data_IF_771975772250
#
_entry.id   IF_771975772250
#
_cell.length_a   1.000
_cell.length_b   1.000
_cell.length_c   1.000
_cell.angle_alpha   90.00
_cell.angle_beta   90.00
_cell.angle_gamma   90.00
#
_symmetry.space_group_name_H-M   'P 1'
#
loop_
_entity.id
_entity.type
_entity.pdbx_description
1 polymer ?
#
# COMPACT_ATOMS: atom_id res chain seq x y z
N UNK A 1 18.38 -14.32 20.71
CA UNK A 1 16.83 -13.92 20.11
C UNK A 1 16.65 -12.83 19.17
N UNK A 2 15.51 -13.27 18.31
CA UNK A 2 15.52 -12.91 17.18
C UNK A 2 15.48 -11.02 17.66
N UNK A 3 15.74 -10.16 16.95
CA UNK A 3 15.04 -8.92 17.11
C UNK A 3 13.40 -8.66 16.80
N UNK A 4 12.62 -8.22 17.42
CA UNK A 4 11.05 -7.72 17.15
C UNK A 4 11.01 -7.14 16.28
N UNK A 5 10.02 -7.50 14.86
CA UNK A 5 9.94 -7.32 13.92
C UNK A 5 9.18 -5.49 13.99
N UNK A 6 9.84 -4.99 13.32
CA UNK A 6 9.40 -3.12 13.31
C UNK A 6 9.27 -3.03 12.02
N UNK A 7 7.56 -2.21 11.75
CA UNK A 7 7.21 -2.10 10.22
C UNK A 7 6.33 -0.60 10.38
N UNK A 8 6.37 0.27 9.22
CA UNK A 8 5.30 1.55 9.54
C UNK A 8 3.95 0.99 8.89
N UNK A 9 3.10 1.18 9.02
CA UNK A 9 1.90 1.71 8.50
C UNK A 9 0.86 2.67 7.90
N UNK A 10 0.73 3.02 7.02
CA UNK A 10 0.32 4.07 6.31
C UNK A 10 -0.46 3.54 5.04
N UNK A 11 -2.20 4.66 5.12
CA UNK A 11 -2.93 4.72 3.87
C UNK A 11 -3.38 5.86 3.38
N UNK A 12 -4.27 6.39 2.87
CA UNK A 12 -4.75 7.42 2.25
C UNK A 12 -3.97 8.45 2.42
N UNK A 13 -3.11 8.45 1.74
CA UNK A 13 -2.00 9.58 1.67
C UNK A 13 -2.50 10.45 0.00
N UNK A 14 -3.60 9.91 -0.70
CA UNK A 14 -3.64 10.91 -1.60
C UNK A 14 -2.67 11.77 -2.50
N UNK A 15 -1.93 11.34 -2.76
CA UNK A 15 -1.16 12.49 -3.50
C UNK A 15 -2.05 13.12 -4.96
N UNK A 16 -1.32 14.23 -4.82
CA UNK A 16 -2.09 15.10 -6.01
C UNK A 16 -3.89 15.39 -5.59
N UNK A 17 -4.17 15.25 -4.28
CA UNK A 17 -5.25 16.06 -4.10
C UNK A 17 -5.14 17.51 -3.42
N UNK A 18 -6.11 18.21 -4.79
CA UNK A 18 -6.15 19.36 -4.53
C UNK A 18 -7.36 19.82 -3.64
N UNK A 19 -7.90 19.18 -2.59
CA UNK A 19 -9.07 19.82 -2.02
C UNK A 19 -9.90 20.94 -1.54
N UNK A 20 -10.85 21.42 -2.50
CA UNK A 20 -11.61 22.07 -2.48
C UNK A 20 -10.77 23.79 -3.42
N UNK A 21 -10.12 23.15 -4.72
CA UNK A 21 -9.97 23.25 -5.60
C UNK A 21 -8.07 24.24 -5.36
N UNK A 22 -7.89 23.94 -4.18
CA UNK A 22 -6.99 25.35 -3.46
C UNK A 22 -5.48 24.43 -3.21
N UNK A 23 -4.28 25.08 -4.46
CA UNK A 23 -3.32 24.60 -4.10
C UNK A 23 -2.44 24.55 -2.75
N UNK A 24 -2.73 25.38 -1.84
CA UNK A 24 -2.16 25.16 -0.54
C UNK A 24 -2.31 23.46 0.10
N UNK A 25 -3.89 23.24 0.28
CA UNK A 25 -4.13 22.12 0.05
C UNK A 25 -3.47 20.87 -0.73
N UNK A 26 -3.04 21.15 -1.45
CA UNK A 26 -2.52 19.93 -2.69
C UNK A 26 -0.86 19.74 -1.74
N UNK A 27 0.27 21.14 -1.48
CA UNK A 27 0.75 21.46 -0.97
C UNK A 27 1.10 20.62 1.01
N UNK A 28 -0.08 20.91 1.96
CA UNK A 28 -0.18 20.18 2.78
C UNK A 28 -0.31 19.06 2.70
N UNK A 29 -0.33 17.98 2.08
CA UNK A 29 -0.45 16.70 1.60
C UNK A 29 0.95 16.54 1.34
N UNK A 30 1.67 16.86 0.37
CA UNK A 30 2.97 16.68 -0.39
C UNK A 30 3.45 17.10 1.48
N UNK A 31 3.39 17.97 2.24
CA UNK A 31 4.50 18.51 3.52
C UNK A 31 3.88 17.31 4.16
N UNK A 32 2.67 16.54 4.72
CA UNK A 32 2.82 15.58 5.86
C UNK A 32 3.23 14.62 5.16
N UNK A 33 3.01 14.01 4.03
CA UNK A 33 4.02 12.90 3.53
C UNK A 33 5.59 13.18 3.44
N UNK A 34 5.91 14.20 3.18
CA UNK A 34 7.36 14.19 3.35
C UNK A 34 7.82 14.09 5.15
N UNK A 35 7.16 14.98 6.06
CA UNK A 35 7.09 14.53 7.25
C UNK A 35 7.33 13.00 8.00
N UNK A 36 6.23 12.56 7.36
CA UNK A 36 6.11 10.99 7.43
C UNK A 36 7.35 10.24 7.19
N UNK A 37 7.82 10.56 5.70
CA UNK A 37 8.76 10.07 5.33
C UNK A 37 10.73 10.44 5.57
N UNK A 38 10.48 11.44 6.43
CA UNK A 38 11.82 12.08 7.32
C UNK A 38 11.41 11.15 8.42
N UNK A 39 10.27 11.13 9.29
CA UNK A 39 10.45 9.85 10.28
C UNK A 39 10.76 8.68 9.98
N UNK A 40 10.17 7.70 9.22
CA UNK A 40 10.69 7.05 8.56
C UNK A 40 12.08 6.80 8.52
N UNK A 41 12.78 7.96 8.05
CA UNK A 41 14.06 7.30 7.74
C UNK A 41 15.15 7.38 8.68
N UNK A 42 14.48 8.47 10.33
CA UNK A 42 14.94 8.60 11.19
C UNK A 42 14.53 7.12 11.95
N UNK A 43 13.43 6.40 12.03
CA UNK A 43 13.59 5.20 13.25
C UNK A 43 14.06 3.95 12.14
N UNK A 44 13.75 4.15 10.67
CA UNK A 44 14.11 2.88 10.20
C UNK A 44 13.84 1.43 10.06
N UNK A 45 12.55 1.22 9.96
CA UNK A 45 11.98 0.20 9.86
C UNK A 45 12.08 -1.04 9.27
N UNK A 46 12.09 -2.19 9.52
CA UNK A 46 12.29 -3.53 8.75
C UNK A 46 11.54 -3.38 7.12
N UNK A 47 10.40 -2.57 7.02
CA UNK A 47 9.59 -2.12 5.67
C UNK A 47 8.63 -0.45 6.08
N UNK A 48 8.02 -0.39 5.14
CA UNK A 48 6.98 0.43 4.74
C UNK A 48 5.51 0.04 4.61
N UNK A 49 4.65 -0.13 4.78
CA UNK A 49 3.63 -0.73 4.30
C UNK A 49 1.96 0.11 3.66
N UNK A 50 2.43 0.26 2.59
CA UNK A 50 1.40 1.75 2.15
C UNK A 50 0.04 0.45 1.77
N UNK A 51 -0.64 0.35 2.66
CA UNK A 51 -2.31 0.01 1.96
C UNK A 51 -3.34 1.01 1.22
N UNK A 52 -2.65 1.22 0.33
CA UNK A 52 -3.81 2.24 -0.72
C UNK A 52 -3.62 3.15 -0.74
N UNK A 53 -4.27 3.94 -1.71
CA UNK A 53 -4.34 5.29 -2.09
C UNK A 53 -2.98 6.27 -1.66
N UNK A 54 -2.18 5.80 -2.40
CA UNK A 54 -0.92 6.52 -2.26
C UNK A 54 -1.34 7.71 -3.09
N UNK A 55 -2.14 8.10 -4.43
CA UNK A 55 -2.36 8.63 -5.19
C UNK A 55 -3.76 9.16 -5.02
N UNK A 56 -3.94 10.49 -5.55
CA UNK A 56 -5.94 10.65 -5.26
C UNK A 56 -6.17 9.80 -6.49
N UNK A 57 -5.60 10.15 -7.53
CA UNK A 57 -6.03 9.73 -9.16
C UNK A 57 -5.16 8.72 -9.43
N UNK A 58 -5.62 7.74 -10.50
CA UNK A 58 -5.01 6.60 -11.36
C UNK A 58 -3.91 7.58 -12.28
N UNK A 59 -4.04 8.49 -12.76
CA UNK A 59 -3.21 8.85 -13.45
C UNK A 59 -3.06 10.30 -12.89
N UNK A 60 -1.81 10.49 -11.75
CA UNK A 60 -1.37 11.55 -11.13
C UNK A 60 -0.29 12.54 -12.45
N UNK A 61 -0.99 13.98 -11.82
CA UNK A 61 -0.01 14.48 -12.85
C UNK A 61 1.54 14.72 -12.40
N UNK A 62 2.08 15.27 -13.71
CA UNK A 62 3.66 14.99 -13.52
C UNK A 62 4.65 15.34 -12.36
N UNK A 63 3.48 16.52 -11.94
CA UNK A 63 4.62 17.11 -10.67
C UNK A 63 4.54 16.00 -9.43
N UNK A 64 3.20 15.77 -9.29
CA UNK A 64 2.53 14.78 -8.25
C UNK A 64 3.41 13.87 -8.26
N UNK A 65 3.85 12.92 -9.42
CA UNK A 65 4.66 12.01 -9.46
C UNK A 65 6.13 12.29 -9.62
N UNK A 66 6.88 13.06 -9.50
CA UNK A 66 7.70 13.46 -9.70
C UNK A 66 8.19 13.53 -8.14
N UNK A 67 7.11 14.31 -7.28
CA UNK A 67 7.56 14.31 -5.90
C UNK A 67 6.83 13.03 -5.54
N UNK A 68 6.11 12.09 -5.49
CA UNK A 68 6.48 10.80 -5.14
C UNK A 68 7.02 10.08 -5.43
N UNK A 69 7.84 9.94 -6.82
CA UNK A 69 9.27 9.25 -7.12
C UNK A 69 10.36 9.32 -5.56
N UNK A 70 10.45 11.35 -5.95
CA UNK A 70 11.53 11.61 -5.09
C UNK A 70 11.31 10.83 -4.01
N UNK A 71 10.19 11.42 -2.89
CA UNK A 71 10.01 10.56 -1.45
C UNK A 71 10.39 8.91 -1.49
N UNK A 72 9.98 8.01 -2.59
CA UNK A 72 10.26 7.10 -2.60
C UNK A 72 11.91 6.62 -2.59
N UNK A 73 12.56 7.29 -3.51
CA UNK A 73 13.86 7.27 -3.56
C UNK A 73 14.59 7.31 -2.15
N UNK A 74 14.12 8.62 -1.29
CA UNK A 74 14.95 8.95 -0.17
C UNK A 74 14.37 8.24 0.76
N UNK A 75 13.56 6.80 0.75
CA UNK A 75 13.10 5.43 1.42
C UNK A 75 14.02 4.33 0.87
N UNK A 76 13.97 4.45 -0.21
CA UNK A 76 15.08 3.58 -1.27
C UNK A 76 16.36 3.64 -0.64
N UNK A 77 16.67 5.18 -0.80
CA UNK A 77 18.48 5.21 -0.21
C UNK A 77 18.67 5.02 1.43
N UNK A 78 17.57 4.96 2.00
CA UNK A 78 17.66 4.93 3.20
C UNK A 78 17.55 3.46 3.72
N UNK A 79 17.60 2.40 2.52
CA UNK A 79 17.69 1.06 2.44
C UNK A 79 16.15 0.75 3.28
N UNK A 80 15.20 1.13 3.19
CA UNK A 80 13.89 0.91 3.95
C UNK A 80 12.73 0.43 2.34
N UNK A 81 12.43 -0.68 2.44
CA UNK A 81 11.50 -1.25 1.66
C UNK A 81 10.32 -0.80 2.02
N UNK A 82 9.71 -0.33 0.44
CA UNK A 82 8.21 0.38 0.01
C UNK A 82 7.33 -0.73 0.01
N UNK A 83 6.41 -1.59 0.20
CA UNK A 83 5.38 -2.44 -0.46
C UNK A 83 4.10 -1.99 -0.21
N UNK A 84 3.43 -2.00 -1.36
CA UNK A 84 2.55 -1.49 -1.65
C UNK A 84 1.08 -2.44 -1.91
N UNK A 85 -0.14 -2.22 -1.77
CA UNK A 85 -1.25 -2.44 -2.45
C UNK A 85 -2.06 -1.30 -2.94
N UNK A 86 -2.83 -1.97 -4.32
CA UNK A 86 -3.87 -0.43 -4.63
C UNK A 86 -4.79 -0.47 -4.02
N UNK A 87 -5.07 0.77 -3.73
CA UNK A 87 -6.20 1.87 -3.05
C UNK A 87 -7.42 1.94 -4.12
N UNK A 88 -8.35 2.31 -3.44
CA UNK A 88 -9.49 2.49 -4.62
C UNK A 88 -9.14 3.76 -5.80
N UNK A 89 -8.11 4.88 -5.42
CA UNK A 89 -8.08 5.56 -6.10
C UNK A 89 -6.79 5.48 -7.01
N UNK A 90 -5.58 4.53 -6.83
CA UNK A 90 -4.72 4.15 -7.40
C UNK A 90 -5.16 2.62 -8.70
N UNK A 91 -5.95 2.31 -7.89
CA UNK A 91 -6.38 1.00 -8.63
C UNK A 91 -6.51 1.84 -10.49
N UNK A 92 -6.24 0.29 -11.25
CA UNK A 92 -6.38 0.44 -12.59
C UNK A 92 -8.00 0.75 -12.99
N UNK A 93 -8.31 2.03 -13.91
CA UNK A 93 -9.83 1.87 -14.49
C UNK A 93 -10.25 0.72 -15.28
N UNK A 94 -9.14 0.47 -15.33
CA UNK A 94 -9.67 -0.92 -16.97
C UNK A 94 -8.18 -1.55 -16.79
N UNK A 95 -8.44 -3.14 -17.05
CA UNK A 95 -7.37 -3.87 -17.56
C UNK A 95 -6.02 -3.41 -18.72
N UNK A 96 -6.15 -2.43 -19.27
CA UNK A 96 -5.36 -1.52 -20.42
C UNK A 96 -4.36 -0.80 -19.96
N UNK A 97 -5.06 -0.05 -18.86
CA UNK A 97 -4.51 1.17 -18.23
C UNK A 97 -3.58 0.89 -17.23
N UNK A 98 -3.63 -0.66 -16.64
CA UNK A 98 -2.92 -0.92 -15.45
C UNK A 98 -3.01 0.37 -13.95
N UNK A 99 -2.67 -0.25 -12.90
CA UNK A 99 -1.80 0.57 -11.67
C UNK A 99 -0.96 1.74 -12.12
N UNK A 100 -0.60 2.52 -11.45
CA UNK A 100 0.16 3.68 -11.37
C UNK A 100 1.03 2.94 -10.37
N UNK A 101 0.90 2.02 -9.83
CA UNK A 101 1.79 1.06 -8.90
C UNK A 101 2.75 0.09 -9.55
N UNK A 102 2.63 0.07 -10.66
CA UNK A 102 3.35 -0.74 -11.63
C UNK A 102 4.55 -0.38 -12.03
N UNK A 103 4.35 0.70 -12.54
CA UNK A 103 5.83 1.40 -13.34
C UNK A 103 6.67 1.54 -11.79
N UNK A 104 5.90 1.87 -10.55
CA UNK A 104 6.91 2.47 -9.81
C UNK A 104 7.64 1.41 -8.98
N UNK A 105 6.53 -0.06 -9.13
CA UNK A 105 7.98 -1.06 -8.85
C UNK A 105 8.65 -1.56 -9.95
N UNK A 106 8.48 -1.44 -11.15
CA UNK A 106 9.58 -1.94 -12.06
C UNK A 106 10.70 -0.80 -12.29
N UNK A 107 10.05 0.51 -11.89
CA UNK A 107 11.11 1.11 -11.21
C UNK A 107 12.23 0.55 -10.21
N UNK A 108 11.81 0.11 -9.28
CA UNK A 108 12.29 -0.61 -7.64
C UNK A 108 12.33 0.30 -6.86
N UNK A 109 11.15 1.41 -7.07
CA UNK A 109 10.99 2.19 -5.93
C UNK A 109 9.69 1.78 -5.06
N UNK A 110 9.10 0.87 -5.15
CA UNK A 110 8.87 0.15 -4.39
C UNK A 110 8.50 -1.64 -4.49
N UNK A 111 7.65 -2.42 -3.94
CA UNK A 111 6.87 -3.38 -4.03
C UNK A 111 6.09 -4.07 -4.13
N UNK A 112 5.22 -3.61 -5.65
CA UNK A 112 3.52 -3.95 -5.76
C UNK A 112 3.21 -5.47 -5.54
N UNK A 113 2.35 -5.49 -4.34
CA UNK A 113 1.92 -6.35 -4.10
C UNK A 113 0.06 -6.75 -4.42
N UNK A 114 0.24 -7.45 -6.25
CA UNK A 114 -1.32 -7.14 -7.11
C UNK A 114 -2.12 -8.28 -5.97
N UNK A 115 -3.49 -7.66 -6.21
CA UNK A 115 -4.60 -8.74 -5.67
C UNK A 115 -5.01 -10.24 -6.34
N UNK A 116 -3.72 -10.94 -6.09
CA UNK A 116 -3.86 -12.28 -7.28
C UNK A 116 -3.68 -13.82 -5.96
N UNK A 117 -4.31 -14.42 -6.06
CA UNK A 117 -4.45 -15.40 -5.06
C UNK A 117 -2.37 -15.67 -5.13
N UNK A 118 -2.22 -16.69 -4.43
CA UNK A 118 -0.86 -16.84 -4.16
C UNK A 118 0.51 -15.43 -4.59
N UNK A 119 0.03 -14.22 -4.45
CA UNK A 119 0.76 -13.19 -4.06
C UNK A 119 1.46 -13.09 -3.08
N UNK A 120 2.71 -13.52 -2.49
CA UNK A 120 3.08 -12.69 -1.57
C UNK A 120 4.51 -12.09 -1.39
N UNK A 121 4.88 -10.94 -0.50
CA UNK A 121 6.31 -10.95 -0.57
C UNK A 121 7.05 -12.23 0.53
N UNK A 122 8.61 -12.14 0.88
CA UNK A 122 9.14 -13.29 1.68
C UNK A 122 10.39 -12.64 1.83
N UNK A 123 10.37 -12.10 3.14
CA UNK A 123 11.11 -11.33 3.70
C UNK A 123 11.78 -12.39 4.51
N UNK A 124 12.96 -12.22 5.49
CA UNK A 124 13.69 -13.50 6.33
C UNK A 124 12.71 -13.58 7.39
N UNK A 125 11.73 -13.16 8.11
CA UNK A 125 11.30 -13.25 9.44
C UNK A 125 9.90 -12.47 8.83
N UNK A 126 9.41 -12.66 7.93
CA UNK A 126 7.75 -12.14 7.56
C UNK A 126 7.13 -13.03 6.36
N UNK A 127 6.57 -12.88 5.86
CA UNK A 127 5.30 -12.72 4.58
C UNK A 127 4.22 -11.63 4.82
N UNK A 128 4.31 -11.46 3.60
CA UNK A 128 3.46 -9.64 3.67
C UNK A 128 2.17 -10.09 1.77
N UNK A 129 1.18 -10.93 2.33
CA UNK A 129 -0.23 -10.91 1.68
C UNK A 129 -0.79 -10.12 0.89
N UNK A 130 -0.93 -9.72 -0.13
CA UNK A 130 -1.43 -7.94 -0.72
C UNK A 130 -2.58 -8.45 -1.27
N UNK A 131 -3.96 -7.72 -0.42
CA UNK A 131 -5.26 -7.50 -1.26
C UNK A 131 -5.65 -6.00 -2.15
N UNK A 132 -5.17 -5.04 -2.83
CA UNK A 132 -5.71 -4.67 -3.36
C UNK A 132 -7.78 -4.11 -3.62
N UNK A 133 -7.55 -3.10 -3.53
CA UNK A 133 -9.16 -2.39 -3.85
C UNK A 133 -9.97 -3.69 -4.88
N UNK A 134 -11.05 -4.24 -4.70
CA UNK A 134 -11.93 -5.16 -5.78
C UNK A 134 -12.57 -3.93 -6.36
N UNK A 135 -12.70 -3.84 -7.18
CA UNK A 135 -14.14 -3.03 -7.93
C UNK A 135 -15.07 -4.05 -8.63
N UNK A 136 -16.00 -3.76 -8.61
CA UNK A 136 -17.11 -4.89 -9.10
C UNK A 136 -17.48 -6.38 -8.89
N UNK A 137 -16.52 -7.12 -7.71
CA UNK A 137 -16.82 -8.03 -7.63
C UNK A 137 -17.10 -8.15 -5.98
N UNK A 138 -17.92 -9.54 -5.61
CA UNK A 138 -18.24 -9.82 -4.47
C UNK A 138 -16.92 -10.08 -3.42
N UNK A 139 -16.58 -9.19 -2.95
CA UNK A 139 -15.38 -9.16 -1.90
C UNK A 139 -15.40 -10.08 -0.90
N UNK A 140 -16.17 -10.79 -1.26
CA UNK A 140 -16.41 -12.23 -0.06
C UNK A 140 -15.71 -12.92 -0.81
N UNK A 141 -16.22 -13.38 -1.96
CA UNK A 141 -15.86 -14.71 -2.85
C UNK A 141 -14.06 -14.84 -3.19
N UNK A 142 -13.78 -13.05 -3.73
CA UNK A 142 -12.19 -12.56 -4.08
C UNK A 142 -11.78 -12.98 -2.66
N UNK A 143 -11.82 -12.86 -1.62
CA UNK A 143 -11.36 -13.03 -0.43
C UNK A 143 -11.07 -14.48 0.06
N UNK A 144 -12.41 -15.15 -0.38
CA UNK A 144 -12.30 -16.37 -0.18
C UNK A 144 -11.38 -17.17 -1.17
N UNK A 145 -11.35 -17.35 -2.43
CA UNK A 145 -10.63 -17.59 -3.04
C UNK A 145 -8.81 -17.41 -2.93
N UNK A 146 -8.77 -16.14 -2.30
CA UNK A 146 -7.56 -15.60 -1.64
C UNK A 146 -7.01 -16.17 -0.70
N UNK A 147 -7.62 -16.16 -0.14
CA UNK A 147 -7.46 -16.96 1.52
C UNK A 147 -7.01 -18.80 0.93
N UNK A 148 -7.86 -19.39 -0.25
CA UNK A 148 -8.31 -20.95 -0.35
C UNK A 148 -6.36 -20.86 -1.18
N UNK A 149 -6.60 -20.20 -1.91
CA UNK A 149 -4.80 -20.01 -3.01
C UNK A 149 -3.76 -19.42 -2.32
N UNK A 150 -4.05 -19.11 -0.91
CA UNK A 150 -2.67 -18.91 -0.44
C UNK A 150 -1.48 -19.63 -0.34
N UNK A 151 -0.62 -19.32 -0.99
CA UNK A 151 0.48 -20.15 -1.24
C UNK A 151 1.20 -20.66 0.15
N UNK A 152 1.62 -21.78 0.03
CA UNK A 152 1.91 -22.70 1.72
C UNK A 152 2.15 -22.34 2.61
N UNK A 153 1.09 -23.04 3.57
CA UNK A 153 0.52 -22.29 4.70
C UNK A 153 1.17 -21.57 5.51
N UNK A 154 1.00 -20.29 5.92
CA UNK A 154 1.87 -19.52 6.31
C UNK A 154 3.01 -19.74 7.70
N UNK A 155 3.94 -19.95 6.97
CA UNK A 155 5.00 -20.56 7.93
C UNK A 155 4.64 -19.90 9.26
N UNK A 156 4.64 -20.87 10.63
CA UNK A 156 4.04 -20.36 12.12
C UNK A 156 5.71 -19.65 12.44
N UNK A 157 7.10 -20.32 11.60
CA UNK A 157 7.98 -19.51 12.03
C UNK A 157 8.29 -18.35 11.84
N UNK A 158 7.39 -17.52 10.53
CA UNK A 158 7.77 -16.31 10.75
C UNK A 158 6.58 -15.18 11.09
N UNK A 159 6.33 -14.36 10.58
CA UNK A 159 5.18 -13.35 10.95
C UNK A 159 4.65 -12.96 9.92
N UNK A 160 3.52 -13.23 9.79
CA UNK A 160 2.55 -13.33 8.53
C UNK A 160 1.17 -11.80 9.28
N UNK A 161 2.12 -11.30 7.53
CA UNK A 161 0.62 -9.93 7.38
C UNK A 161 0.03 -9.89 6.39
N UNK A 162 -1.21 -9.70 6.37
CA UNK A 162 -2.41 -9.08 5.42
C UNK A 162 -2.72 -7.89 5.01
N UNK A 163 -1.91 -7.25 4.24
CA UNK A 163 -1.74 -5.94 3.64
C UNK A 163 -3.51 -5.73 2.73
N UNK A 164 -4.43 -5.12 3.01
CA UNK A 164 -5.64 -5.09 1.85
C UNK A 164 -6.39 -3.33 2.22
N UNK A 165 -6.83 -3.38 1.43
CA UNK A 165 -7.18 -1.80 1.15
C UNK A 165 -9.25 -1.80 1.23
N UNK A 166 -9.80 -2.43 2.01
CA UNK A 166 -11.34 -2.56 2.03
C UNK A 166 -11.93 -1.97 3.30
N UNK A 167 -12.98 -1.72 3.76
CA UNK A 167 -13.48 -2.25 4.72
C UNK A 167 -13.45 -3.33 5.64
N UNK A 168 -13.65 -3.62 6.58
CA UNK A 168 -13.94 -4.95 7.68
C UNK A 168 -14.67 -4.81 8.40
N UNK A 169 -16.02 -5.68 8.31
CA UNK A 169 -16.62 -5.67 9.39
C UNK A 169 -16.59 -6.31 10.21
N UNK A 170 -16.29 -6.10 11.33
CA UNK A 170 -16.31 -7.02 12.75
C UNK A 170 -16.72 -6.28 14.03
N UNK A 171 -17.39 -6.81 15.02
CA UNK A 171 -18.29 -6.39 15.73
C UNK A 171 -17.29 -5.73 17.22
N UNK A 172 -15.93 -6.34 17.25
CA UNK A 172 -15.26 -5.26 18.09
C UNK A 172 -14.50 -4.30 17.70
N UNK A 173 -14.75 -3.74 16.41
CA UNK A 173 -14.73 -2.78 15.78
C UNK A 173 -15.63 -1.87 15.83
N UNK A 174 -16.68 -2.34 16.54
CA UNK A 174 -17.91 -1.31 16.20
C UNK A 174 -18.36 -0.98 14.61
N UNK A 175 -17.74 -1.41 13.46
CA UNK A 175 -18.20 -1.21 11.88
C UNK A 175 -19.21 -1.75 11.77
N UNK A 176 -20.22 -1.60 11.37
CA UNK A 176 -21.66 -2.07 11.25
C UNK A 176 -21.64 -3.23 9.63
N UNK A 177 -22.57 -4.52 9.95
CA UNK A 177 -22.20 -5.35 8.84
C UNK A 177 -22.71 -5.24 7.60
N UNK A 178 -23.18 -3.90 6.93
CA UNK A 178 -23.38 -3.41 5.96
C UNK A 178 -22.91 -1.91 5.50
N UNK A 179 -21.81 -1.83 5.26
CA UNK A 179 -21.26 -1.02 4.35
C UNK A 179 -20.86 -0.89 3.27
#
# INVERSE_FOLDING_TARGET
MKRPLDFAHIADIHLGYMQYGLEARLQDFNNAFREVVDKLIEIKPDFVLICGDLFHHPRPSNMTLEFAIEQLCRLKSAGIPVLAVDGSHDSAPNSVTGTILRPLDRAGLLIHLPSRPGSCYEGDAYYIYGVGYLRGRSKEAVLSDYVRELPPRPDPSKFNVMAFHMAVSHEALGVPRHI
#
